data_IF_633479547596
#
_entry.id   IF_633479547596
#
_cell.length_a   1.000
_cell.length_b   1.000
_cell.length_c   1.000
_cell.angle_alpha   90.00
_cell.angle_beta   90.00
_cell.angle_gamma   90.00
#
_symmetry.space_group_name_H-M   'P 1'
#
loop_
_entity.id
_entity.type
_entity.pdbx_description
1 polymer ?
#
# COMPACT_ATOMS: atom_id res chain seq x y z
N UNK A 1 15.13 -2.55 11.20
CA UNK A 1 13.91 -1.23 11.83
C UNK A 1 12.42 -2.41 11.69
N UNK A 2 11.06 -1.72 12.28
CA UNK A 2 10.10 -2.68 12.18
C UNK A 2 9.52 -1.75 10.90
N UNK A 3 8.48 -2.71 10.64
CA UNK A 3 7.45 -2.25 9.42
C UNK A 3 6.49 -1.49 9.73
N UNK A 4 5.73 -0.58 9.53
CA UNK A 4 4.25 0.30 10.21
C UNK A 4 3.01 -0.36 9.44
N UNK A 5 1.63 -0.66 9.96
CA UNK A 5 0.70 -0.52 9.32
C UNK A 5 0.05 0.20 9.51
N UNK A 6 -0.93 1.23 8.77
CA UNK A 6 -1.53 2.07 8.97
C UNK A 6 -2.91 1.60 8.55
N UNK A 7 -3.80 1.41 9.62
CA UNK A 7 -5.42 1.24 9.12
C UNK A 7 -6.59 2.05 9.64
N UNK A 8 -7.71 1.73 9.80
CA UNK A 8 -8.57 2.77 10.45
C UNK A 8 -9.93 2.94 9.53
N UNK A 9 -10.44 2.98 9.77
CA UNK A 9 -12.05 3.11 9.64
C UNK A 9 -12.90 4.02 8.78
N UNK A 10 -11.79 5.25 8.84
CA UNK A 10 -11.66 6.81 8.20
C UNK A 10 -11.98 6.40 6.57
N UNK A 11 -11.83 7.36 5.86
CA UNK A 11 -11.95 7.89 4.87
C UNK A 11 -10.06 7.13 4.55
N UNK A 12 -9.81 6.79 2.99
CA UNK A 12 -9.06 6.36 2.30
C UNK A 12 -8.04 8.04 2.75
N UNK A 13 -8.28 8.59 2.20
CA UNK A 13 -7.42 9.96 1.99
C UNK A 13 -6.70 10.33 3.34
N UNK A 14 -7.81 10.42 4.81
CA UNK A 14 -6.74 10.66 5.97
C UNK A 14 -6.01 9.10 5.63
N UNK A 15 -6.19 8.09 5.46
CA UNK A 15 -5.02 6.86 5.80
C UNK A 15 -3.80 7.52 4.90
N UNK A 16 -3.87 7.63 3.86
CA UNK A 16 -3.14 8.46 2.76
C UNK A 16 -2.04 9.44 3.27
N UNK A 17 -2.96 9.94 3.98
CA UNK A 17 -1.87 11.42 4.04
C UNK A 17 -0.89 10.97 5.44
N UNK A 18 -1.38 10.35 6.50
CA UNK A 18 -0.53 9.70 7.69
C UNK A 18 0.12 9.02 6.67
N UNK A 19 -0.06 8.19 6.11
CA UNK A 19 0.75 6.97 5.20
C UNK A 19 1.93 7.90 4.81
N UNK A 20 2.04 8.92 4.12
CA UNK A 20 3.08 9.93 3.04
C UNK A 20 3.87 10.59 4.13
N UNK A 21 3.36 11.28 5.09
CA UNK A 21 3.76 12.05 6.77
C UNK A 21 4.61 11.13 7.17
N UNK A 22 4.60 10.02 7.15
CA UNK A 22 5.34 8.42 8.08
C UNK A 22 6.95 8.76 6.68
N UNK A 23 6.16 8.16 5.76
CA UNK A 23 7.10 7.68 4.68
C UNK A 23 8.27 8.91 4.79
N UNK A 24 7.60 10.27 4.49
CA UNK A 24 8.77 11.38 3.60
C UNK A 24 9.32 11.76 5.49
N UNK A 25 8.73 11.81 7.00
CA UNK A 25 9.31 12.19 7.85
C UNK A 25 10.79 11.07 8.41
N UNK A 26 10.47 9.54 7.92
CA UNK A 26 11.43 8.29 7.97
C UNK A 26 12.70 8.52 6.91
N UNK A 27 12.49 9.40 5.86
CA UNK A 27 13.16 9.28 4.70
C UNK A 27 13.80 10.84 5.13
N UNK A 28 13.25 11.78 5.09
CA UNK A 28 13.91 13.04 5.94
C UNK A 28 14.51 12.40 7.19
N UNK A 29 14.45 11.66 8.02
CA UNK A 29 15.46 11.67 9.04
C UNK A 29 16.02 10.46 8.74
N UNK A 30 16.78 10.18 7.17
CA UNK A 30 17.79 9.16 6.46
C UNK A 30 17.54 7.50 6.69
N UNK A 31 16.73 7.08 7.02
CA UNK A 31 15.76 5.83 6.88
C UNK A 31 15.22 5.52 5.72
N UNK A 32 15.68 4.41 5.35
CA UNK A 32 15.43 4.41 3.98
C UNK A 32 13.81 3.69 3.72
N UNK A 33 12.80 4.46 3.47
CA UNK A 33 11.33 3.76 3.68
C UNK A 33 11.11 4.29 2.48
N UNK A 34 9.76 2.99 2.40
CA UNK A 34 8.81 3.32 1.72
C UNK A 34 7.27 2.64 1.68
N UNK A 35 6.60 3.08 0.73
CA UNK A 35 4.88 2.82 1.17
C UNK A 35 4.52 1.91 0.48
N UNK A 36 3.65 0.64 0.80
CA UNK A 36 2.71 0.00 0.01
C UNK A 36 2.04 -0.02 0.49
N UNK A 37 1.34 -0.08 -0.67
CA UNK A 37 -0.56 -0.12 -1.09
C UNK A 37 -0.91 -1.60 -1.30
N UNK A 38 -1.28 -2.43 -0.79
CA UNK A 38 -2.06 -3.65 -1.21
C UNK A 38 -2.46 -3.52 -2.13
N UNK A 39 -3.83 -3.17 -2.04
CA UNK A 39 -4.73 -3.17 -3.17
C UNK A 39 -5.22 -1.84 -3.00
N UNK A 40 -5.73 -1.24 -4.17
CA UNK A 40 -6.14 -0.33 -4.71
C UNK A 40 -7.44 -0.69 -5.31
N UNK A 41 -8.63 0.22 -5.38
CA UNK A 41 -9.99 0.14 -5.79
C UNK A 41 -10.35 1.30 -6.11
N UNK A 42 -10.82 1.36 -7.53
CA UNK A 42 -11.27 2.58 -8.40
C UNK A 42 -10.53 3.07 -8.63
N UNK A 43 -9.70 3.64 -7.80
CA UNK A 43 -8.11 4.59 -8.99
C UNK A 43 -6.78 4.66 -8.14
N UNK A 44 -5.81 4.65 -8.91
CA UNK A 44 -4.54 4.63 -7.52
C UNK A 44 -3.36 5.74 -7.29
N UNK A 45 -4.43 6.67 -7.15
CA UNK A 45 -4.54 7.93 -6.60
C UNK A 45 -3.42 7.74 -5.03
N UNK A 46 -3.94 7.05 -4.15
CA UNK A 46 -3.74 6.97 -3.23
C UNK A 46 -1.97 6.43 -3.15
N UNK A 47 -1.64 5.53 -4.32
CA UNK A 47 -0.56 4.42 -4.45
C UNK A 47 0.84 5.48 -5.42
N UNK A 48 -0.06 6.51 -5.85
CA UNK A 48 0.69 7.05 -6.39
C UNK A 48 1.34 9.15 -5.80
N UNK A 49 0.21 9.09 -4.68
CA UNK A 49 0.78 9.83 -3.53
C UNK A 49 2.07 9.22 -2.46
N UNK A 50 2.08 7.65 -2.59
CA UNK A 50 3.11 6.61 -1.85
C UNK A 50 4.57 6.83 -2.14
N UNK A 51 4.37 6.48 -3.61
CA UNK A 51 5.12 6.53 -4.91
C UNK A 51 6.29 8.14 -4.39
N UNK A 52 5.12 9.05 -4.58
CA UNK A 52 5.69 10.06 -4.83
C UNK A 52 6.63 10.36 -3.56
N UNK A 53 6.07 9.95 -1.97
CA UNK A 53 6.44 10.19 -0.89
C UNK A 53 7.87 9.46 -0.83
N UNK A 54 7.99 8.36 -1.54
CA UNK A 54 8.77 7.39 -1.33
C UNK A 54 9.95 7.40 -1.98
N UNK A 55 10.96 6.17 -2.54
CA UNK A 55 12.10 6.39 -3.32
C UNK A 55 11.68 6.39 -4.67
N UNK A 56 12.10 7.33 -5.30
CA UNK A 56 11.96 7.91 -6.80
C UNK A 56 12.30 6.74 -7.73
N UNK A 57 12.76 5.59 -7.76
CA UNK A 57 13.18 4.47 -8.45
C UNK A 57 12.24 3.01 -8.44
N UNK A 58 11.30 3.69 -7.43
CA UNK A 58 9.96 2.10 -6.56
C UNK A 58 9.39 2.21 -8.28
N UNK A 59 8.58 1.77 -8.34
CA UNK A 59 7.16 1.57 -9.69
C UNK A 59 5.98 1.58 -8.72
N UNK A 60 5.13 1.63 -9.62
CA UNK A 60 3.41 1.80 -8.65
C UNK A 60 3.00 0.27 -9.20
N UNK A 61 3.69 -0.45 -9.56
CA UNK A 61 3.48 -1.88 -9.52
C UNK A 61 3.71 -2.41 -8.15
N UNK A 62 5.17 -2.00 -7.89
CA UNK A 62 5.92 -2.72 -7.06
C UNK A 62 5.49 -1.85 -5.77
N UNK A 63 4.92 -1.23 -5.33
CA UNK A 63 4.48 -0.78 -4.17
C UNK A 63 2.55 -1.11 -4.29
N UNK A 64 2.32 -1.52 -5.41
CA UNK A 64 0.63 -1.48 -5.21
C UNK A 64 0.23 -2.36 -6.61
N UNK A 65 0.67 -4.21 -5.93
CA UNK A 65 0.16 -5.02 -6.60
C UNK A 65 -1.33 -5.47 -6.94
N UNK A 66 -2.35 -5.34 -5.94
CA UNK A 66 -3.56 -5.04 -6.72
C UNK A 66 -4.46 -3.76 -6.91
N UNK A 67 -4.81 -3.83 -8.29
CA UNK A 67 -5.52 -2.80 -8.56
C UNK A 67 -7.10 -3.22 -9.01
N UNK A 68 -8.18 -2.82 -8.57
CA UNK A 68 -9.50 -3.59 -8.64
C UNK A 68 -10.16 -2.49 -9.29
N UNK A 69 -11.13 -2.29 -10.89
CA UNK A 69 -11.36 -1.26 -10.77
C UNK A 69 -12.74 -0.54 -10.25
N UNK A 70 -13.45 -1.53 -9.40
CA UNK A 70 -14.51 -1.05 -8.75
C UNK A 70 -14.22 -0.32 -7.74
N UNK A 71 -14.57 1.24 -7.45
CA UNK A 71 -14.24 1.62 -5.90
C UNK A 71 -15.01 1.11 -4.92
N UNK A 72 -15.03 -0.17 -4.84
CA UNK A 72 -15.93 -0.82 -3.43
C UNK A 72 -14.86 -1.39 -2.86
N UNK A 73 -15.30 -1.88 -1.58
CA UNK A 73 -14.14 -3.05 -0.90
C UNK A 73 -13.80 -4.07 -1.92
N UNK A 74 -12.14 -4.59 -1.71
CA UNK A 74 -11.70 -5.63 -2.45
C UNK A 74 -11.92 -6.48 -2.40
N UNK A 75 -13.08 -6.99 -1.62
CA UNK A 75 -13.81 -8.48 -2.31
C UNK A 75 -15.03 -8.07 -2.86
N UNK A 76 -15.82 -7.20 -2.64
CA UNK A 76 -16.86 -7.26 -3.31
C UNK A 76 -16.40 -6.50 -4.95
N UNK A 77 -15.37 -5.99 -5.37
CA UNK A 77 -14.59 -5.61 -6.92
C UNK A 77 -14.04 -6.45 -7.29
N UNK A 78 -13.73 -7.57 -6.42
CA UNK A 78 -13.11 -8.99 -6.99
C UNK A 78 -13.95 -9.31 -7.96
N UNK A 79 -15.22 -9.65 -6.92
CA UNK A 79 -16.27 -10.60 -7.24
C UNK A 79 -16.81 -10.01 -8.61
N UNK A 80 -17.20 -8.85 -8.81
CA UNK A 80 -17.99 -7.53 -9.85
C UNK A 80 -16.87 -7.96 -11.24
N UNK A 81 -15.71 -8.47 -10.81
CA UNK A 81 -14.85 -8.03 -11.97
C UNK A 81 -14.29 -9.91 -12.50
N UNK A 82 -14.65 -10.80 -11.86
CA UNK A 82 -14.61 -11.93 -11.79
C UNK A 82 -13.31 -12.52 -11.82
N UNK A 83 -12.74 -11.65 -10.51
CA UNK A 83 -11.39 -12.15 -10.23
C UNK A 83 -11.11 -12.69 -8.69
N UNK A 84 -10.28 -12.71 -8.64
CA UNK A 84 -10.11 -12.72 -7.10
C UNK A 84 -8.70 -12.39 -6.54
N UNK A 85 -8.35 -11.82 -5.11
CA UNK A 85 -7.27 -11.07 -4.66
C UNK A 85 -6.06 -12.42 -4.13
N UNK A 86 -5.29 -12.23 -4.75
CA UNK A 86 -3.88 -12.95 -5.04
C UNK A 86 -2.92 -13.02 -3.75
N UNK A 87 -3.51 -13.24 -2.48
CA UNK A 87 -2.54 -12.91 -1.01
C UNK A 87 -0.96 -13.64 -1.87
N UNK A 88 -0.63 -14.10 -2.35
CA UNK A 88 0.80 -14.38 -2.78
C UNK A 88 1.57 -13.68 -3.30
N UNK A 89 0.49 -12.57 -4.44
CA UNK A 89 1.23 -12.01 -5.49
C UNK A 89 1.32 -10.65 -3.91
N UNK A 90 0.78 -10.43 -3.49
CA UNK A 90 0.70 -9.45 -2.23
C UNK A 90 2.01 -9.62 -1.27
N UNK A 91 1.97 -11.07 -0.88
CA UNK A 91 3.45 -11.11 -0.05
C UNK A 91 4.58 -11.06 -0.78
N UNK A 92 4.59 -11.46 -1.88
CA UNK A 92 6.05 -11.46 -2.86
C UNK A 92 6.30 -10.08 -2.57
N UNK A 93 5.50 -9.20 -3.21
CA UNK A 93 5.68 -7.46 -3.19
C UNK A 93 6.23 -6.85 -1.96
N UNK A 94 5.49 -7.43 -1.23
CA UNK A 94 5.78 -6.94 0.53
C UNK A 94 7.46 -7.34 0.36
N UNK A 95 7.59 -8.61 0.86
CA UNK A 95 9.10 -9.56 0.79
C UNK A 95 10.05 -8.55 -0.40
N UNK A 96 9.58 -8.43 -1.42
CA UNK A 96 10.56 -7.36 -1.93
C UNK A 96 11.03 -6.17 -1.84
N UNK A 97 9.83 -5.16 -1.27
CA UNK A 97 9.94 -3.91 -0.78
C UNK A 97 10.79 -4.16 0.75
N UNK A 98 10.30 -5.16 1.27
CA UNK A 98 11.22 -5.03 3.26
C UNK A 98 12.44 -5.47 2.96
N UNK A 99 12.99 -6.62 1.83
CA UNK A 99 14.47 -6.71 1.64
C UNK A 99 14.99 -5.66 1.00
N UNK A 100 14.48 -4.42 0.50
CA UNK A 100 15.29 -3.53 -0.27
C UNK A 100 15.17 -2.30 0.48
N UNK A 101 14.40 -2.32 1.80
CA UNK A 101 14.46 -0.88 2.31
C UNK A 101 14.35 -1.28 3.96
N UNK A 102 14.75 -0.04 4.74
CA UNK A 102 15.09 0.01 6.18
C UNK A 102 13.61 -0.50 6.59
N UNK A 103 12.61 0.05 5.90
CA UNK A 103 11.38 0.10 7.00
C UNK A 103 9.85 0.24 5.76
N UNK A 104 9.42 -0.46 5.53
CA UNK A 104 8.13 -0.55 4.59
C UNK A 104 6.75 -0.21 5.53
N UNK A 105 6.10 1.03 5.61
CA UNK A 105 4.45 2.09 5.62
C UNK A 105 3.84 1.04 4.69
N UNK A 106 2.92 0.01 5.58
CA UNK A 106 1.57 -0.42 4.56
C UNK A 106 0.28 0.49 5.06
N UNK A 107 -0.05 0.45 4.11
CA UNK A 107 -1.67 1.46 3.86
C UNK A 107 -2.60 0.31 3.94
N UNK A 108 -3.77 -0.14 4.88
CA UNK A 108 -4.33 -1.14 4.69
C UNK A 108 -5.95 -0.46 3.89
N UNK A 109 -6.45 -1.59 3.41
CA UNK A 109 -7.66 -1.07 2.67
C UNK A 109 -8.96 -1.96 3.85
N UNK A 110 -8.91 -1.52 4.75
CA UNK A 110 -10.37 -2.20 5.63
C UNK A 110 -9.65 -3.46 6.53
N UNK A 111 -10.43 -3.65 7.42
CA UNK A 111 -10.54 -4.21 8.09
C UNK A 111 -10.03 -6.20 7.59
N UNK A 112 -10.61 -6.58 6.81
CA UNK A 112 -10.74 -7.91 6.93
C UNK A 112 -10.53 -8.46 5.78
N UNK A 113 -9.00 -8.42 5.25
CA UNK A 113 -8.86 -9.19 3.72
C UNK A 113 -7.28 -9.37 3.79
N UNK A 114 -6.39 -8.65 4.60
CA UNK A 114 -4.65 -9.08 4.66
C UNK A 114 -4.49 -9.14 6.10
N UNK A 115 -4.40 -10.62 6.05
CA UNK A 115 -3.68 -11.01 7.75
C UNK A 115 -2.50 -10.67 7.51
N UNK A 116 -1.39 -9.78 7.58
CA UNK A 116 -0.66 -9.37 7.43
C UNK A 116 0.25 -9.34 9.09
#
# INVERSE_FOLDING_TARGET
MRNFIVTGTDTEVGKTYVSCLIVKSLREAGINAAGFKPVACGDRQDARLLREAGPKDLTLDELNPVFLRNATCPYVAARLENTKVDEKVILRAYDALSAAHECVVVEGVGLSLIHI
#
